data_IF_326172873624
#
_entry.id   IF_326172873624
#
_cell.length_a   1.000
_cell.length_b   1.000
_cell.length_c   1.000
_cell.angle_alpha   90.00
_cell.angle_beta   90.00
_cell.angle_gamma   90.00
#
_symmetry.space_group_name_H-M   'P 1'
#
loop_
_entity.id
_entity.type
_entity.pdbx_description
1 polymer ?
#
# COMPACT_ATOMS: atom_id res chain seq x y z
N UNK A 1 10.38 -30.63 4.38
CA UNK A 1 9.30 -29.97 3.35
C UNK A 1 8.30 -29.29 4.12
N UNK A 2 8.25 -27.69 4.36
CA UNK A 2 7.32 -26.98 4.56
C UNK A 2 6.06 -26.84 3.82
N UNK A 3 4.96 -27.33 3.30
CA UNK A 3 3.71 -26.97 2.71
C UNK A 3 2.75 -26.04 3.72
N UNK A 4 2.60 -24.96 3.51
CA UNK A 4 1.79 -24.12 3.86
C UNK A 4 0.27 -24.32 2.94
N UNK A 5 -0.65 -25.34 3.53
CA UNK A 5 -1.73 -25.53 3.15
C UNK A 5 -2.76 -24.36 3.67
N UNK A 6 -2.91 -23.56 2.47
CA UNK A 6 -3.75 -21.78 2.64
C UNK A 6 -5.76 -22.16 3.25
N UNK A 7 -5.56 -23.36 4.47
CA UNK A 7 -7.03 -23.41 4.67
C UNK A 7 -6.79 -22.26 5.94
N UNK A 8 -7.20 -21.61 5.47
CA UNK A 8 -7.90 -20.59 7.16
C UNK A 8 -9.15 -20.78 7.78
N UNK A 9 -8.97 -20.90 8.85
CA UNK A 9 -10.45 -21.74 9.33
C UNK A 9 -11.07 -20.29 9.18
N UNK A 10 -12.40 -20.69 8.76
CA UNK A 10 -13.56 -19.68 8.61
C UNK A 10 -13.70 -18.64 10.19
N UNK A 11 -12.98 -17.56 11.08
CA UNK A 11 -12.92 -17.06 11.69
C UNK A 11 -14.05 -16.42 12.33
N UNK A 12 -15.01 -17.56 12.78
CA UNK A 12 -15.89 -17.01 13.48
C UNK A 12 -15.24 -16.72 14.96
N UNK A 13 -15.36 -15.90 15.33
CA UNK A 13 -14.03 -15.79 16.42
C UNK A 13 -13.88 -14.50 17.00
N UNK A 14 -14.76 -13.50 16.87
CA UNK A 14 -14.95 -12.17 17.34
C UNK A 14 -13.71 -11.30 16.28
N UNK A 15 -14.15 -10.10 15.79
CA UNK A 15 -13.34 -8.89 15.82
C UNK A 15 -13.04 -7.55 16.92
N UNK A 16 -12.37 -8.32 18.00
CA UNK A 16 -12.47 -8.11 19.60
C UNK A 16 -11.08 -7.40 19.59
N UNK A 17 -10.43 -6.79 18.54
CA UNK A 17 -9.70 -5.72 18.40
C UNK A 17 -9.03 -5.08 16.96
N UNK A 18 -10.06 -4.67 16.20
CA UNK A 18 -9.80 -4.19 15.29
C UNK A 18 -9.47 -2.47 15.56
N UNK A 19 -8.31 -2.31 16.04
CA UNK A 19 -7.69 -0.78 16.31
C UNK A 19 -8.35 0.09 15.19
N UNK A 20 -8.93 0.86 15.51
CA UNK A 20 -9.39 1.90 14.45
C UNK A 20 -8.99 2.78 13.64
N UNK A 21 -7.59 2.06 12.92
CA UNK A 21 -6.55 2.94 12.21
C UNK A 21 -7.00 4.21 11.88
N UNK A 22 -6.36 5.64 11.71
CA UNK A 22 -6.55 6.38 11.39
C UNK A 22 -6.65 6.39 10.02
N UNK A 23 -8.23 7.34 9.98
CA UNK A 23 -8.85 7.17 7.90
C UNK A 23 -7.47 7.77 7.53
N UNK A 24 -7.16 7.61 6.30
CA UNK A 24 -5.99 7.79 5.44
C UNK A 24 -6.59 9.68 5.33
N UNK A 25 -5.84 10.83 5.44
CA UNK A 25 -5.81 11.65 5.15
C UNK A 25 -5.23 12.74 3.95
N UNK A 26 -5.75 12.48 2.95
CA UNK A 26 -5.48 13.47 2.02
C UNK A 26 -4.49 14.53 2.07
N UNK A 27 -2.97 15.00 1.51
CA UNK A 27 -1.98 16.15 2.19
C UNK A 27 -2.76 17.00 1.27
N UNK A 28 -2.96 18.18 0.73
CA UNK A 28 -3.53 18.88 -0.63
C UNK A 28 -2.44 19.59 -1.01
N UNK A 29 -1.78 20.43 0.11
CA UNK A 29 -0.88 21.37 0.64
C UNK A 29 0.81 20.48 0.48
N UNK A 30 0.96 20.17 -0.01
CA UNK A 30 2.86 19.36 -0.16
C UNK A 30 2.99 19.76 -2.01
N UNK A 31 4.31 20.11 -2.05
CA UNK A 31 4.70 20.36 -3.51
C UNK A 31 4.74 19.30 -3.79
N UNK A 32 4.47 18.99 -5.54
CA UNK A 32 4.78 18.02 -6.17
C UNK A 32 5.84 16.76 -6.02
N UNK A 33 7.19 17.60 -6.16
CA UNK A 33 8.53 16.95 -5.76
C UNK A 33 8.59 15.98 -4.47
N UNK A 34 8.01 16.75 -3.59
CA UNK A 34 7.82 16.41 -1.85
C UNK A 34 6.92 15.14 -1.63
N UNK A 35 6.22 15.65 -2.49
CA UNK A 35 4.52 14.46 -2.96
C UNK A 35 5.59 13.20 -3.25
N UNK A 36 6.15 13.10 -4.20
CA UNK A 36 6.79 12.37 -5.45
C UNK A 36 7.70 11.14 -4.34
N UNK A 37 8.87 12.04 -3.15
CA UNK A 37 9.49 11.77 -2.72
C UNK A 37 9.18 11.19 -1.30
N UNK A 38 7.79 11.28 -0.79
CA UNK A 38 6.96 10.14 -0.10
C UNK A 38 6.42 9.21 -0.36
N UNK A 39 6.04 9.08 -1.84
CA UNK A 39 5.27 8.22 -2.24
C UNK A 39 6.29 7.31 -2.68
N UNK A 40 7.60 7.76 -2.96
CA UNK A 40 8.34 6.32 -2.87
C UNK A 40 9.27 6.06 -2.02
N UNK A 41 8.63 6.50 -0.62
CA UNK A 41 9.36 6.04 0.41
C UNK A 41 8.54 5.01 0.86
N UNK A 42 6.69 5.48 1.19
CA UNK A 42 5.62 4.76 1.95
C UNK A 42 6.06 3.34 0.80
N UNK A 43 5.96 3.50 -0.94
CA UNK A 43 6.21 2.15 -2.21
C UNK A 43 7.47 1.38 -0.83
N UNK A 44 8.59 1.71 -0.36
CA UNK A 44 9.60 0.90 -0.13
C UNK A 44 9.84 0.68 1.93
N UNK A 45 8.68 1.27 2.31
CA UNK A 45 8.31 0.73 3.47
C UNK A 45 7.41 -0.27 3.76
N UNK A 46 7.13 -1.48 3.19
CA UNK A 46 6.34 -2.54 3.48
C UNK A 46 6.54 -3.24 4.60
N UNK A 47 5.82 -3.96 4.90
CA UNK A 47 5.92 -5.28 6.02
C UNK A 47 6.26 -6.35 4.67
N UNK A 48 6.23 -6.77 3.39
CA UNK A 48 6.63 -7.80 2.88
C UNK A 48 7.42 -7.48 1.37
N UNK A 49 8.19 -8.20 1.28
CA UNK A 49 9.75 -8.25 0.44
C UNK A 49 8.80 -7.95 -1.38
N UNK A 50 7.51 -8.50 -1.96
CA UNK A 50 7.23 -9.14 -2.84
C UNK A 50 6.15 -7.45 -3.42
N UNK A 51 5.74 -7.03 -2.26
CA UNK A 51 5.02 -5.93 -2.48
C UNK A 51 5.96 -4.44 -2.47
N UNK A 52 7.25 -4.89 -1.67
CA UNK A 52 8.61 -3.68 -1.59
C UNK A 52 9.02 -3.86 -3.33
N UNK A 53 8.93 -4.89 -3.65
CA UNK A 53 9.87 -4.92 -4.97
C UNK A 53 8.90 -4.32 -6.13
N UNK A 54 7.70 -4.82 -5.94
CA UNK A 54 6.67 -4.53 -7.54
C UNK A 54 6.14 -3.09 -7.10
N UNK A 55 6.18 -2.57 -5.88
CA UNK A 55 5.82 -1.10 -6.20
C UNK A 55 7.17 -0.17 -5.91
N UNK A 56 8.34 -0.41 -5.61
CA UNK A 56 9.10 0.51 -5.79
C UNK A 56 9.82 0.39 -7.42
N UNK A 57 9.61 -0.68 -7.71
CA UNK A 57 10.37 -0.97 -9.58
C UNK A 57 8.74 0.41 -9.90
N UNK A 58 7.78 0.35 -9.81
CA UNK A 58 6.68 0.98 -10.49
C UNK A 58 6.44 2.21 -9.83
N UNK A 59 6.89 3.07 -8.71
CA UNK A 59 6.89 4.18 -8.52
C UNK A 59 8.38 4.95 -8.71
N UNK A 60 9.83 4.34 -8.86
CA UNK A 60 11.00 4.37 -9.88
C UNK A 60 10.36 5.39 -11.31
N UNK A 61 10.03 4.40 -12.20
CA UNK A 61 9.21 4.74 -13.20
C UNK A 61 7.85 5.20 -13.50
N UNK A 62 7.18 5.41 -12.61
CA UNK A 62 5.82 6.08 -12.94
C UNK A 62 5.41 7.35 -12.22
N UNK A 63 5.92 7.43 -11.29
CA UNK A 63 6.21 8.84 -10.45
C UNK A 63 6.54 10.19 -10.94
N UNK A 64 7.70 9.84 -11.63
CA UNK A 64 8.01 11.41 -12.71
C UNK A 64 7.34 11.65 -13.54
N UNK A 65 6.52 10.40 -13.78
CA UNK A 65 5.95 10.69 -15.16
C UNK A 65 3.98 11.16 -14.99
N UNK A 66 3.70 10.91 -13.66
CA UNK A 66 2.75 11.21 -13.10
C UNK A 66 2.28 12.09 -12.81
N UNK A 67 1.18 12.64 -13.01
CA UNK A 67 0.56 13.89 -13.01
C UNK A 67 0.02 14.19 -11.77
N UNK A 68 -0.25 15.40 -10.95
CA UNK A 68 -0.86 15.43 -9.78
C UNK A 68 -2.49 14.61 -9.14
N UNK A 69 -3.06 14.52 -10.03
CA UNK A 69 -4.21 13.69 -9.65
C UNK A 69 -3.82 12.32 -9.97
N UNK A 70 -2.46 11.59 -10.90
CA UNK A 70 -2.26 10.49 -10.36
C UNK A 70 -1.48 10.16 -9.53
N UNK A 71 -0.69 11.12 -8.60
CA UNK A 71 -0.38 11.04 -7.33
C UNK A 71 -1.16 10.71 -6.96
N UNK A 72 -2.12 11.38 -6.43
CA UNK A 72 -3.10 11.34 -5.22
C UNK A 72 -3.79 10.06 -5.59
N UNK A 73 -4.14 9.39 -6.57
CA UNK A 73 -4.81 8.09 -7.09
C UNK A 73 -3.71 7.05 -6.74
N UNK A 74 -2.50 7.23 -7.00
CA UNK A 74 -1.61 6.14 -6.31
C UNK A 74 -1.48 5.98 -4.67
N UNK A 75 -1.70 7.69 -3.82
CA UNK A 75 -0.95 7.93 -2.69
C UNK A 75 -2.54 7.02 -1.41
N UNK A 76 -4.13 7.57 -2.40
CA UNK A 76 -4.83 6.20 -1.98
C UNK A 76 -4.78 4.77 -1.89
N UNK A 77 -4.38 4.68 -3.38
CA UNK A 77 -4.21 3.04 -3.68
C UNK A 77 -3.39 2.45 -2.75
N UNK A 78 -2.44 3.06 -2.25
CA UNK A 78 -1.08 1.97 -1.26
C UNK A 78 -1.58 2.42 -0.02
N UNK A 79 -2.35 3.61 0.10
CA UNK A 79 -2.48 3.82 1.87
C UNK A 79 -4.00 3.87 2.55
N UNK A 80 -4.84 3.36 1.46
CA UNK A 80 -6.29 2.96 2.00
C UNK A 80 -6.47 1.76 2.37
N UNK A 81 -5.69 0.63 1.90
CA UNK A 81 -5.83 -0.61 3.00
C UNK A 81 -5.19 -0.84 3.76
N UNK A 82 -5.51 -1.49 4.65
CA UNK A 82 -4.92 -1.75 5.89
C UNK A 82 -3.68 -2.92 5.85
N UNK A 83 -4.11 -3.66 4.70
CA UNK A 83 -3.61 -5.12 4.90
C UNK A 83 -2.69 -4.91 3.26
N UNK A 84 -0.97 -5.55 3.52
CA UNK A 84 -0.46 -4.96 2.15
C UNK A 84 -0.69 -6.69 1.80
N UNK A 85 -1.46 -7.54 1.87
CA UNK A 85 -1.67 -8.91 0.86
C UNK A 85 -2.96 -8.28 0.31
N UNK A 86 -3.89 -7.30 0.30
CA UNK A 86 -5.05 -6.99 -0.51
C UNK A 86 -4.48 -6.68 -1.75
N UNK A 87 -3.23 -5.42 -1.50
CA UNK A 87 -2.39 -4.62 -2.80
C UNK A 87 -1.78 -5.46 -3.38
N UNK A 88 -1.10 -7.21 -2.58
CA UNK A 88 -0.15 -7.78 -3.34
C UNK A 88 -1.30 -8.67 -4.44
N UNK A 89 -2.74 -8.98 -3.74
CA UNK A 89 -3.98 -9.88 -4.52
C UNK A 89 -4.51 -8.81 -5.75
N UNK A 90 -4.43 -7.35 -5.72
CA UNK A 90 -5.15 -6.35 -6.49
C UNK A 90 -4.08 -6.84 -7.78
N UNK A 91 -2.45 -6.90 -7.73
CA UNK A 91 -1.91 -6.61 -8.55
C UNK A 91 -1.81 -8.06 -9.48
N UNK A 92 -2.22 -9.34 -8.87
CA UNK A 92 -2.01 -10.56 -9.38
C UNK A 92 -3.26 -11.20 -9.77
#
# INVERSE_FOLDING_TARGET
QRGYRGDSPKDSGKDLLEIPLPPWQERPHEPLPTKRARLLYESRKRGMLENCLLLSLFAKENLNRMSEEQLNRYDRLINEPSNDWDIYYWAT
#
